data_IF_565069608856
#
_entry.id   IF_565069608856
#
_cell.length_a   1.000
_cell.length_b   1.000
_cell.length_c   1.000
_cell.angle_alpha   90.00
_cell.angle_beta   90.00
_cell.angle_gamma   90.00
#
_symmetry.space_group_name_H-M   'P 1'
#
loop_
_entity.id
_entity.type
_entity.pdbx_description
1 polymer ?
#
# COMPACT_ATOMS: atom_id res chain seq x y z
N UNK A 1 -0.48 12.02 0.90
CA UNK A 1 0.27 10.89 -0.30
C UNK A 1 1.70 10.08 0.89
N UNK A 2 2.64 11.05 1.21
CA UNK A 2 3.77 10.86 1.40
C UNK A 2 3.54 9.81 2.83
N UNK A 3 2.75 10.37 3.58
CA UNK A 3 2.73 9.70 5.14
C UNK A 3 1.66 8.44 4.92
N UNK A 4 0.71 8.50 3.85
CA UNK A 4 0.36 6.84 3.51
C UNK A 4 0.54 6.11 2.79
N UNK A 5 1.98 6.83 2.01
CA UNK A 5 2.93 5.57 1.40
C UNK A 5 3.59 4.95 2.65
N UNK A 6 4.48 6.04 3.71
CA UNK A 6 4.57 5.37 4.57
C UNK A 6 4.05 4.45 5.46
N UNK A 7 2.92 4.55 5.84
CA UNK A 7 1.93 3.44 6.49
C UNK A 7 1.70 2.70 5.64
N UNK A 8 1.93 2.07 4.50
CA UNK A 8 1.43 1.10 3.78
C UNK A 8 3.26 0.52 3.45
N UNK A 9 4.00 1.23 3.90
CA UNK A 9 5.09 0.93 3.67
C UNK A 9 5.78 0.43 2.40
N UNK A 10 5.46 2.05 1.29
CA UNK A 10 5.89 1.65 0.07
C UNK A 10 7.10 2.82 -0.05
N UNK A 11 6.82 4.18 1.06
CA UNK A 11 7.70 5.13 0.95
C UNK A 11 9.28 4.84 -0.07
N UNK A 12 9.85 3.76 0.85
CA UNK A 12 11.11 3.62 0.60
C UNK A 12 11.33 3.03 -0.55
N UNK A 13 10.48 2.27 -1.41
CA UNK A 13 10.53 1.49 -2.75
C UNK A 13 10.18 2.75 -3.83
N UNK A 14 9.59 3.54 -3.55
CA UNK A 14 8.68 4.35 -5.03
C UNK A 14 10.38 5.49 -4.55
N UNK A 15 10.35 5.77 -3.55
CA UNK A 15 11.64 6.96 -3.87
C UNK A 15 12.79 6.27 -3.87
N UNK A 16 12.88 4.98 -4.43
CA UNK A 16 14.50 4.19 -4.68
C UNK A 16 14.03 4.18 -6.51
N UNK A 17 12.87 4.47 -6.79
CA UNK A 17 12.91 4.30 -7.87
C UNK A 17 13.41 5.64 -9.13
N UNK A 18 13.64 5.42 -10.40
CA UNK A 18 14.44 6.44 -11.46
C UNK A 18 13.71 7.94 -11.44
N UNK A 19 12.37 7.85 -11.21
CA UNK A 19 11.86 9.31 -11.55
C UNK A 19 10.67 9.09 -10.43
N UNK A 20 10.86 8.07 -8.81
CA UNK A 20 10.10 8.72 -7.52
C UNK A 20 8.39 8.19 -8.17
N UNK A 21 7.77 9.35 -7.50
CA UNK A 21 6.60 9.09 -7.52
C UNK A 21 5.83 9.29 -9.15
N UNK A 22 6.67 9.84 -9.53
CA UNK A 22 6.47 9.92 -11.19
C UNK A 22 6.58 8.61 -12.07
N UNK A 23 7.64 7.97 -11.52
CA UNK A 23 7.65 6.80 -12.33
C UNK A 23 6.30 5.55 -12.66
N UNK A 24 6.61 5.73 -13.59
CA UNK A 24 5.41 4.91 -14.95
C UNK A 24 5.32 3.51 -14.14
N UNK A 25 4.36 2.98 -14.20
CA UNK A 25 4.25 1.35 -14.14
C UNK A 25 3.25 0.73 -15.12
N UNK A 26 3.79 -0.62 -14.98
CA UNK A 26 3.38 -1.25 -15.67
C UNK A 26 3.96 -1.48 -17.23
N UNK A 27 3.91 -2.21 -18.56
CA UNK A 27 4.69 -2.62 -19.39
C UNK A 27 5.13 -2.33 -20.64
N UNK A 28 4.82 -0.89 -19.93
CA UNK A 28 6.25 0.50 -20.68
C UNK A 28 6.94 1.37 -19.97
N UNK A 29 6.75 0.71 -18.23
CA UNK A 29 7.41 1.34 -17.41
C UNK A 29 8.22 -0.13 -16.37
N UNK A 30 7.85 0.66 -14.71
CA UNK A 30 9.05 -0.02 -14.14
C UNK A 30 8.08 -1.44 -13.54
N UNK A 31 8.67 -2.08 -13.41
CA UNK A 31 7.78 -3.76 -13.59
C UNK A 31 7.82 -3.30 -11.54
N UNK A 32 7.03 -3.45 -10.85
CA UNK A 32 6.40 -4.27 -9.28
C UNK A 32 6.50 -5.21 -9.25
N UNK A 33 6.70 -6.09 -8.14
CA UNK A 33 6.70 -7.13 -7.60
C UNK A 33 4.80 -7.47 -7.34
N UNK A 34 4.02 -8.03 -6.89
CA UNK A 34 3.00 -8.76 -6.21
C UNK A 34 2.67 -7.33 -4.80
N UNK A 35 3.72 -7.61 -4.57
CA UNK A 35 3.57 -7.04 -3.32
C UNK A 35 3.80 -5.99 -2.83
N UNK A 36 4.99 -4.87 -4.00
CA UNK A 36 5.10 -3.47 -4.18
C UNK A 36 3.69 -3.19 -5.03
N UNK A 37 3.08 -3.76 -6.05
CA UNK A 37 1.89 -3.74 -6.02
C UNK A 37 0.49 -3.44 -5.10
N UNK A 38 0.24 -4.26 -4.26
CA UNK A 38 -0.31 -4.49 -3.27
C UNK A 38 0.08 -3.13 -2.31
N UNK A 39 1.23 -2.91 -1.89
CA UNK A 39 1.01 -1.72 -1.17
C UNK A 39 1.04 0.03 -1.50
N UNK A 40 0.94 0.09 -3.15
CA UNK A 40 0.54 0.72 -3.97
C UNK A 40 -1.17 0.97 -3.69
N UNK A 41 -1.77 -0.39 -3.69
CA UNK A 41 -3.13 0.20 -3.72
C UNK A 41 -3.77 0.45 -2.05
N UNK A 42 -3.03 -0.46 -1.48
CA UNK A 42 -2.96 0.30 -0.42
C UNK A 42 -2.87 1.94 0.25
N UNK A 43 -2.09 2.15 -0.49
CA UNK A 43 -1.47 3.59 0.04
C UNK A 43 -2.71 4.24 -0.99
N UNK A 44 -3.30 3.76 -2.02
CA UNK A 44 -4.24 4.65 -2.70
C UNK A 44 -5.36 4.64 -1.94
N UNK A 45 -6.30 3.54 -1.32
CA UNK A 45 -7.07 3.05 -0.36
C UNK A 45 -6.68 4.27 0.86
N UNK A 46 -5.78 3.86 1.75
CA UNK A 46 -5.79 5.44 2.54
C UNK A 46 -5.67 6.58 2.04
N UNK A 47 -5.41 6.98 1.20
CA UNK A 47 -5.50 8.31 0.58
C UNK A 47 -6.64 8.86 0.20
N UNK A 48 -7.50 7.79 -0.08
CA UNK A 48 -9.42 8.41 -0.55
C UNK A 48 -10.06 8.01 0.75
N UNK A 49 -9.12 8.22 1.61
CA UNK A 49 -10.49 8.08 3.34
C UNK A 49 -11.60 7.25 3.33
N UNK A 50 -11.74 6.25 2.65
CA UNK A 50 -12.97 5.47 2.47
C UNK A 50 -13.94 5.35 3.97
N UNK A 51 -14.96 5.06 4.22
CA UNK A 51 -15.13 4.85 5.47
C UNK A 51 -15.62 3.36 6.06
N UNK A 52 -15.35 2.36 4.60
CA UNK A 52 -15.53 0.86 4.78
C UNK A 52 -14.16 0.85 3.34
N UNK A 53 -13.22 -0.55 3.81
CA UNK A 53 -12.50 -0.93 3.71
C UNK A 53 -12.28 -2.23 3.32
N UNK A 54 -12.67 -2.72 2.64
CA UNK A 54 -12.35 -4.34 1.95
C UNK A 54 -11.16 -4.82 1.44
N UNK A 55 -10.59 -5.22 2.10
CA UNK A 55 -9.01 -5.96 1.26
C UNK A 55 -9.23 -7.51 1.57
N UNK A 56 -9.79 -7.96 0.02
CA UNK A 56 -9.49 -9.34 -0.35
C UNK A 56 -7.92 -9.70 -0.55
N UNK A 57 -6.94 -10.55 -0.08
CA UNK A 57 -6.14 -10.99 -0.39
C UNK A 57 -4.83 -9.85 -0.34
N UNK A 58 -5.37 -8.87 0.26
CA UNK A 58 -4.69 -7.55 -0.28
C UNK A 58 -2.84 -7.30 0.55
N UNK A 59 -3.07 -8.48 1.02
CA UNK A 59 -1.28 -9.05 1.50
C UNK A 59 -1.13 -10.24 1.48
N UNK A 60 -1.35 -11.04 0.69
CA UNK A 60 -0.96 -12.09 0.41
C UNK A 60 0.15 -12.58 -0.87
N UNK A 61 1.08 -11.61 -0.68
CA UNK A 61 1.79 -11.00 -1.65
C UNK A 61 2.94 -9.86 -0.96
N UNK A 62 2.67 -10.01 0.25
CA UNK A 62 3.80 -9.55 1.24
C UNK A 62 4.32 -10.35 2.30
N UNK A 63 5.51 -9.92 2.74
CA UNK A 63 6.56 -10.65 3.61
C UNK A 63 5.23 -10.30 5.06
N UNK A 64 5.56 -10.99 6.28
CA UNK A 64 4.98 -11.29 7.72
C UNK A 64 5.23 -9.70 8.17
N UNK A 65 6.97 -9.78 8.12
CA UNK A 65 7.17 -8.51 8.89
C UNK A 65 5.73 -7.01 7.97
N UNK A 66 6.13 -7.09 6.95
CA UNK A 66 4.97 -5.87 6.35
C UNK A 66 3.51 -5.81 6.09
N UNK A 67 3.36 -7.10 6.21
CA UNK A 67 1.91 -7.12 6.33
C UNK A 67 1.57 -7.06 7.66
N UNK A 68 2.46 -7.05 8.89
CA UNK A 68 1.87 -6.42 10.50
C UNK A 68 1.80 -5.17 10.46
N UNK A 69 2.98 -4.74 9.44
CA UNK A 69 3.02 -3.05 10.17
C UNK A 69 1.94 -2.42 9.27
N UNK A 70 1.41 -3.15 7.80
CA UNK A 70 0.48 -2.07 6.98
C UNK A 70 -1.01 -2.75 7.97
N UNK A 71 -1.19 -4.06 8.65
CA UNK A 71 -2.14 -4.03 9.85
C UNK A 71 -2.28 -2.74 10.38
N UNK A 72 -1.36 -2.90 11.29
CA UNK A 72 -1.01 -1.75 12.58
C UNK A 72 -1.52 -0.79 12.14
N UNK A 73 -0.91 -0.24 10.78
CA UNK A 73 -0.76 1.38 10.08
C UNK A 73 -3.05 1.33 9.61
N UNK A 74 -3.79 0.14 9.42
CA UNK A 74 -4.93 0.20 9.12
C UNK A 74 -5.85 0.32 10.46
N UNK A 75 -5.61 -0.43 11.25
CA UNK A 75 -5.99 -0.09 12.71
C UNK A 75 -6.21 0.97 13.50
N UNK A 76 -4.89 1.84 13.34
CA UNK A 76 -4.46 3.17 13.88
C UNK A 76 -6.28 4.20 13.12
N UNK A 77 -6.20 3.90 11.98
CA UNK A 77 -7.51 4.69 11.42
C UNK A 77 -8.90 4.30 11.98
N UNK A 78 -8.99 5.37 13.01
CA UNK A 78 -10.51 5.35 14.10
C UNK A 78 -11.33 5.92 12.93
N UNK A 79 -12.63 5.01 13.13
CA UNK A 79 -13.74 5.46 12.51
C UNK A 79 -14.09 4.57 11.17
N UNK A 80 -13.10 3.51 10.86
CA UNK A 80 -13.75 2.95 9.62
C UNK A 80 -13.82 1.23 9.84
N UNK A 81 -14.25 0.63 9.18
CA UNK A 81 -14.62 -0.77 9.38
C UNK A 81 -13.86 -1.39 7.94
N UNK A 82 -12.62 -1.85 8.31
CA UNK A 82 -11.80 -2.64 7.92
C UNK A 82 -12.03 -4.42 8.00
N UNK A 83 -12.36 -5.02 6.67
CA UNK A 83 -12.41 -6.20 6.59
C UNK A 83 -11.36 -6.97 5.86
N UNK A 84 -10.47 -7.70 6.56
CA UNK A 84 -9.55 -8.21 5.65
C UNK A 84 -9.99 -9.68 5.62
N UNK A 85 -9.95 -10.64 4.62
CA UNK A 85 -10.23 -12.06 4.29
C UNK A 85 -8.71 -12.47 3.45
#
# INVERSE_FOLDING_TARGET
>A
MIECAKVANAYEFVSKLAEGYDTLIGEKGALLSGGKKQRIVITCALIRKQSNLLLDEATSALDTQSEKIVQEALEKHQGRTTILV
#
